data_IF_317087793618
#
_entry.id   IF_317087793618
#
_cell.length_a   1.000
_cell.length_b   1.000
_cell.length_c   1.000
_cell.angle_alpha   90.00
_cell.angle_beta   90.00
_cell.angle_gamma   90.00
#
_symmetry.space_group_name_H-M   'P 1'
#
loop_
_entity.id
_entity.type
_entity.pdbx_description
1 polymer ?
#
# COMPACT_ATOMS: atom_id res chain seq x y z
N UNK A 1 -18.59 -26.04 48.51
CA UNK A 1 -16.74 -25.24 48.04
C UNK A 1 -16.98 -25.44 46.73
N UNK A 2 -17.25 -26.80 45.94
CA UNK A 2 -17.28 -27.10 44.97
C UNK A 2 -18.50 -25.94 43.64
N UNK A 3 -19.33 -25.67 43.87
CA UNK A 3 -20.40 -25.06 43.62
C UNK A 3 -19.93 -23.57 43.37
N UNK A 4 -19.28 -22.95 43.91
CA UNK A 4 -18.36 -21.81 44.10
C UNK A 4 -16.88 -21.84 43.20
N UNK A 5 -16.51 -22.72 43.04
CA UNK A 5 -15.35 -23.06 41.93
C UNK A 5 -16.04 -23.09 40.73
N UNK A 6 -17.11 -24.03 40.41
CA UNK A 6 -17.86 -24.01 39.67
C UNK A 6 -18.03 -22.47 38.62
N UNK A 7 -18.90 -22.12 39.60
CA UNK A 7 -19.27 -20.39 39.29
C UNK A 7 -18.14 -19.87 38.75
N UNK A 8 -17.00 -19.75 39.51
CA UNK A 8 -16.13 -18.86 39.57
C UNK A 8 -15.38 -19.38 37.82
N UNK A 9 -15.22 -20.80 37.02
CA UNK A 9 -14.57 -21.30 36.17
C UNK A 9 -15.61 -21.01 35.02
N UNK A 10 -16.87 -21.07 35.57
CA UNK A 10 -17.75 -20.08 34.28
C UNK A 10 -17.65 -19.05 33.67
N UNK A 11 -17.53 -18.01 35.11
CA UNK A 11 -17.16 -16.68 34.72
C UNK A 11 -15.81 -16.12 34.11
N UNK A 12 -14.99 -16.79 34.32
CA UNK A 12 -13.59 -16.53 33.84
C UNK A 12 -13.16 -16.88 32.34
N UNK A 13 -14.37 -18.38 32.15
CA UNK A 13 -14.48 -18.82 30.31
C UNK A 13 -15.65 -17.81 29.64
N UNK A 14 -16.03 -17.08 30.12
CA UNK A 14 -17.28 -16.08 29.99
C UNK A 14 -16.06 -14.81 29.89
N UNK A 15 -15.83 -14.56 30.62
CA UNK A 15 -14.77 -13.15 30.32
C UNK A 15 -13.97 -13.41 29.29
N UNK A 16 -12.88 -14.31 29.60
CA UNK A 16 -12.19 -14.97 28.52
C UNK A 16 -12.73 -15.31 26.83
N UNK A 17 -14.08 -15.48 26.81
CA UNK A 17 -14.34 -15.57 25.46
C UNK A 17 -14.67 -13.86 25.27
N UNK A 18 -15.08 -13.09 26.25
CA UNK A 18 -15.57 -11.46 25.96
C UNK A 18 -14.21 -10.94 25.10
N UNK A 19 -13.35 -11.28 26.13
CA UNK A 19 -11.60 -10.66 25.59
C UNK A 19 -11.22 -11.04 24.40
N UNK A 20 -11.43 -12.21 23.82
CA UNK A 20 -10.87 -12.78 22.64
C UNK A 20 -11.98 -12.48 21.51
N UNK A 21 -13.31 -12.02 22.01
CA UNK A 21 -14.52 -11.65 20.87
C UNK A 21 -13.97 -10.12 20.65
N UNK A 22 -13.44 -9.73 21.33
CA UNK A 22 -12.64 -8.13 21.13
C UNK A 22 -12.55 -7.64 20.13
N UNK A 23 -11.26 -8.88 20.02
CA UNK A 23 -10.05 -9.08 18.90
C UNK A 23 -10.77 -9.53 17.72
N UNK A 24 -12.09 -8.80 17.49
CA UNK A 24 -12.66 -8.33 15.88
C UNK A 24 -11.39 -7.66 15.55
N UNK A 25 -10.69 -8.12 14.58
CA UNK A 25 -10.16 -7.18 13.70
C UNK A 25 -10.70 -6.13 12.76
N UNK A 26 -11.09 -4.91 12.76
CA UNK A 26 -12.03 -3.78 12.16
C UNK A 26 -11.10 -4.68 10.41
N UNK A 27 -12.49 -5.44 9.97
CA UNK A 27 -12.64 -5.03 8.63
C UNK A 27 -12.27 -4.04 8.06
N UNK A 28 -10.60 -4.07 7.38
CA UNK A 28 -10.43 -2.44 6.61
C UNK A 28 -10.90 -2.85 5.69
N UNK A 29 -11.54 -1.46 4.86
CA UNK A 29 -12.16 -1.95 3.80
C UNK A 29 -11.52 -1.66 2.66
N UNK A 30 -11.16 -1.95 1.92
CA UNK A 30 -10.46 -2.16 0.55
C UNK A 30 -10.75 -0.72 0.06
N UNK A 31 -10.03 -0.14 -0.08
CA UNK A 31 -10.37 1.23 -0.45
C UNK A 31 -9.55 1.67 -2.12
N UNK A 32 -9.81 2.03 -3.14
CA UNK A 32 -9.30 2.62 -4.06
C UNK A 32 -8.41 3.95 -3.81
N UNK A 33 -7.38 3.49 -4.75
CA UNK A 33 -6.21 5.22 -4.58
C UNK A 33 -5.60 4.97 -5.70
N UNK A 34 -4.89 6.56 -6.06
CA UNK A 34 -3.98 6.49 -6.81
C UNK A 34 -2.74 6.85 -6.21
N UNK A 35 -1.78 6.87 -6.37
CA UNK A 35 -0.73 7.60 -6.06
C UNK A 35 0.23 7.87 -7.19
N UNK A 36 0.21 9.92 -7.50
CA UNK A 36 0.75 10.40 -8.40
C UNK A 36 2.21 10.78 -8.22
N UNK A 37 3.17 10.62 -8.19
CA UNK A 37 4.27 11.10 -8.00
C UNK A 37 5.10 11.62 -9.14
N UNK A 38 5.51 13.10 -9.10
CA UNK A 38 5.83 14.08 -10.35
C UNK A 38 7.46 13.65 -9.89
N UNK A 39 8.60 13.56 -11.40
CA UNK A 39 9.55 13.61 -10.92
C UNK A 39 10.06 14.48 -11.84
N UNK A 40 11.73 15.05 -11.75
CA UNK A 40 12.18 16.01 -12.31
C UNK A 40 13.93 15.55 -11.82
N UNK A 41 14.77 14.89 -13.05
CA UNK A 41 16.14 14.76 -12.74
C UNK A 41 16.39 13.53 -11.25
N UNK A 42 15.56 12.45 -11.30
CA UNK A 42 15.25 11.51 -10.27
C UNK A 42 15.88 10.57 -10.43
N UNK A 43 16.84 10.34 -11.60
CA UNK A 43 17.42 9.30 -12.11
C UNK A 43 18.35 8.43 -11.10
N UNK A 44 19.04 9.15 -9.71
CA UNK A 44 19.74 7.90 -8.60
C UNK A 44 18.78 8.33 -7.58
N UNK A 45 17.48 7.96 -7.89
CA UNK A 45 16.01 8.11 -6.21
C UNK A 45 15.39 6.94 -6.60
N UNK A 46 15.22 6.86 -8.38
CA UNK A 46 13.87 6.15 -9.16
C UNK A 46 14.19 4.71 -8.79
N UNK A 47 15.32 3.85 -8.57
CA UNK A 47 15.73 2.81 -8.10
C UNK A 47 14.91 2.09 -6.84
N UNK A 48 15.32 3.32 -6.05
CA UNK A 48 14.88 3.15 -4.71
C UNK A 48 13.53 3.43 -4.33
N UNK A 49 12.58 4.43 -5.19
CA UNK A 49 11.15 3.96 -5.52
C UNK A 49 10.54 3.01 -5.82
N UNK A 50 10.98 2.32 -7.01
CA UNK A 50 10.76 1.23 -7.67
C UNK A 50 10.39 0.22 -6.92
N UNK A 51 11.96 0.21 -6.05
CA UNK A 51 11.68 -0.95 -5.23
C UNK A 51 10.76 -0.91 -3.56
N UNK A 52 10.43 0.31 -3.52
CA UNK A 52 9.05 0.41 -2.49
C UNK A 52 8.17 0.53 -2.96
N UNK A 53 7.78 0.43 -4.37
CA UNK A 53 6.18 0.85 -4.99
C UNK A 53 6.10 -0.86 -5.22
N UNK A 54 7.21 -2.13 -5.93
CA UNK A 54 6.91 -3.12 -5.77
C UNK A 54 6.80 -4.38 -4.53
N UNK A 55 7.20 -3.79 -3.52
CA UNK A 55 6.63 -4.49 -1.66
C UNK A 55 5.29 -3.62 -1.53
N UNK A 56 4.69 -2.77 -2.00
CA UNK A 56 2.96 -2.60 -1.77
C UNK A 56 2.49 -3.80 -1.19
N UNK A 57 2.25 -4.15 -0.37
CA UNK A 57 1.09 -5.40 0.14
C UNK A 57 -0.15 -5.09 -0.02
N UNK A 58 -0.71 -3.98 -0.85
CA UNK A 58 -2.24 -3.94 -1.46
C UNK A 58 -2.63 -4.86 -2.82
N UNK A 59 -3.67 -5.30 -3.18
CA UNK A 59 -4.32 -6.14 -4.35
C UNK A 59 -4.03 -4.65 -5.61
N UNK A 60 -3.35 -5.01 -6.07
CA UNK A 60 -2.93 -4.38 -7.96
C UNK A 60 -4.18 -3.97 -8.17
N UNK A 61 -5.46 -4.42 -8.40
CA UNK A 61 -6.53 -3.95 -8.79
C UNK A 61 -7.41 -2.81 -8.19
N UNK A 62 -6.89 -2.56 -6.83
CA UNK A 62 -7.18 -1.48 -6.29
C UNK A 62 -6.54 -0.21 -5.93
N UNK A 63 -5.33 -0.16 -7.03
CA UNK A 63 -4.33 0.95 -6.54
C UNK A 63 -3.75 1.11 -8.27
N UNK A 64 -3.39 2.55 -8.64
CA UNK A 64 -3.07 2.85 -9.53
C UNK A 64 -1.62 4.01 -9.72
N UNK A 65 -0.55 3.72 -10.10
CA UNK A 65 0.84 4.15 -10.02
C UNK A 65 0.98 5.13 -11.53
N UNK A 66 0.67 6.77 -10.82
CA UNK A 66 1.04 7.35 -12.47
C UNK A 66 2.02 8.00 -11.85
N UNK A 67 3.06 8.02 -12.92
CA UNK A 67 4.33 8.89 -12.68
C UNK A 67 4.53 10.07 -13.70
N UNK A 68 4.89 10.91 -13.34
CA UNK A 68 4.41 12.18 -14.40
C UNK A 68 5.82 12.96 -14.20
N UNK A 69 6.58 12.66 -15.34
CA UNK A 69 8.02 13.32 -15.61
C UNK A 69 7.94 15.18 -16.06
N UNK A 70 8.37 16.15 -15.43
CA UNK A 70 8.53 17.54 -15.49
C UNK A 70 9.77 17.73 -16.05
N UNK A 71 10.05 17.23 -17.77
CA UNK A 71 10.85 17.54 -18.50
C UNK A 71 12.27 17.18 -18.03
N UNK A 72 12.89 15.90 -17.29
CA UNK A 72 13.99 15.91 -17.14
C UNK A 72 14.75 15.92 -18.12
N UNK A 73 16.36 16.28 -17.68
CA UNK A 73 17.44 16.11 -18.67
C UNK A 73 17.86 14.98 -18.59
N UNK A 74 18.04 14.14 -17.41
CA UNK A 74 18.86 12.69 -17.33
C UNK A 74 17.81 11.19 -17.55
N UNK A 75 18.02 10.67 -17.07
CA UNK A 75 17.65 9.22 -17.66
C UNK A 75 16.43 9.01 -16.94
N UNK A 76 15.54 9.82 -16.71
CA UNK A 76 14.41 9.34 -15.40
C UNK A 76 13.64 9.08 -16.28
N UNK A 77 12.66 9.81 -17.43
CA UNK A 77 12.14 9.18 -18.02
C UNK A 77 11.71 7.95 -18.84
N UNK A 78 13.21 6.89 -19.55
CA UNK A 78 13.20 6.42 -19.84
C UNK A 78 13.20 5.20 -18.65
N UNK A 79 13.27 5.37 -17.56
CA UNK A 79 13.69 4.48 -16.17
C UNK A 79 12.49 4.30 -15.88
N UNK A 80 11.77 5.75 -15.51
CA UNK A 80 9.95 5.69 -15.60
C UNK A 80 9.28 4.43 -16.71
N UNK A 81 9.80 4.96 -17.91
CA UNK A 81 8.81 4.10 -18.83
C UNK A 81 9.32 2.69 -18.94
N UNK A 82 10.46 2.48 -18.49
CA UNK A 82 10.78 0.62 -18.20
C UNK A 82 9.77 0.06 -17.13
N UNK A 83 9.94 1.23 -15.96
CA UNK A 83 9.18 0.53 -15.13
C UNK A 83 7.74 0.27 -15.26
N UNK A 84 7.11 1.50 -15.94
CA UNK A 84 5.49 1.06 -16.35
C UNK A 84 5.59 0.03 -17.30
N UNK A 85 6.53 -0.17 -17.84
CA UNK A 85 5.98 -2.09 -18.67
C UNK A 85 6.35 -3.21 -17.76
N UNK A 86 6.67 -3.04 -16.72
CA UNK A 86 6.95 -4.55 -15.53
C UNK A 86 5.34 -4.41 -14.72
N UNK A 87 4.89 -2.89 -14.79
CA UNK A 87 3.63 -3.05 -13.73
C UNK A 87 3.06 -2.88 -14.45
N UNK A 88 1.63 -3.79 -14.30
CA UNK A 88 0.24 -3.12 -15.34
C UNK A 88 -0.31 -2.04 -14.59
N UNK A 89 -0.73 -1.99 -13.71
CA UNK A 89 -1.13 -0.89 -12.86
C UNK A 89 -0.26 0.46 -12.44
N UNK A 90 0.93 0.36 -13.45
CA UNK A 90 1.36 1.67 -13.71
C UNK A 90 1.49 2.61 -14.81
N UNK A 91 1.08 3.84 -14.85
CA UNK A 91 0.82 4.66 -16.21
C UNK A 91 2.66 5.87 -15.58
N UNK A 92 2.60 6.13 -17.15
CA UNK A 92 3.98 7.27 -17.11
C UNK A 92 3.36 8.38 -17.71
N UNK A 93 3.57 9.73 -17.73
CA UNK A 93 3.61 11.00 -18.55
C UNK A 93 4.53 11.43 -18.58
N UNK A 94 4.52 12.10 -19.59
CA UNK A 94 5.63 13.34 -20.12
C UNK A 94 5.22 14.42 -20.24
N UNK A 95 5.17 15.85 -19.41
CA UNK A 95 5.38 17.11 -19.55
C UNK A 95 6.26 17.51 -20.90
N UNK A 96 5.65 17.98 -22.08
CA UNK A 96 6.35 18.40 -22.67
C UNK A 96 6.26 20.16 -22.86
N UNK A 97 7.35 20.93 -22.51
CA UNK A 97 7.15 22.19 -22.34
C UNK A 97 6.40 22.88 -23.44
N UNK A 98 5.19 23.35 -23.18
CA UNK A 98 4.95 24.20 -23.82
C UNK A 98 3.59 25.05 -23.32
N UNK A 99 4.26 26.07 -23.01
CA UNK A 99 3.49 27.38 -22.95
C UNK A 99 4.76 28.69 -22.59
#
# INVERSE_FOLDING_TARGET
MDIFVFLFSLFLIILGMGILRSWKTSEVKELNYSIIIACRNEEQNLPKLFNSLKKLGYPNVNFEIIIVDDASADNSANMVKAFCEELPNARFFQINEKS
#
